data_IF_221523608808
#
_entry.id   IF_221523608808
#
_cell.length_a   1.000
_cell.length_b   1.000
_cell.length_c   1.000
_cell.angle_alpha   90.00
_cell.angle_beta   90.00
_cell.angle_gamma   90.00
#
_symmetry.space_group_name_H-M   'P 1'
#
loop_
_entity.id
_entity.type
_entity.pdbx_description
1 polymer ?
#
# COMPACT_ATOMS: atom_id res chain seq x y z
N UNK A 1 -4.36 3.07 12.05
CA UNK A 1 -3.58 1.68 11.80
C UNK A 1 -2.53 1.77 11.90
N UNK A 2 -1.55 0.54 12.46
CA UNK A 2 -0.10 0.28 12.79
C UNK A 2 0.33 -0.42 11.49
N UNK A 3 1.62 -0.21 11.68
CA UNK A 3 2.21 -0.76 10.99
C UNK A 3 2.20 -2.52 10.98
N UNK A 4 2.44 -2.29 12.81
CA UNK A 4 3.02 -3.57 13.24
C UNK A 4 1.00 -4.66 12.60
N UNK A 5 -0.03 -3.96 12.68
CA UNK A 5 -1.35 -4.57 12.36
C UNK A 5 -1.79 -4.94 10.84
N UNK A 6 -0.52 -3.66 10.26
CA UNK A 6 -1.01 -4.23 8.66
C UNK A 6 0.16 -5.27 8.09
N UNK A 7 1.26 -5.35 9.00
CA UNK A 7 2.05 -7.05 8.62
C UNK A 7 1.41 -7.80 8.85
N UNK A 8 0.80 -7.89 10.38
CA UNK A 8 0.24 -9.34 10.24
C UNK A 8 -1.12 -9.94 9.45
N UNK A 9 -1.98 -8.73 8.81
CA UNK A 9 -2.72 -9.17 8.43
C UNK A 9 -2.49 -9.05 7.17
N UNK A 10 -0.85 -9.03 6.39
CA UNK A 10 -0.41 -9.53 5.01
C UNK A 10 0.05 -10.70 5.37
N UNK A 11 0.72 -11.01 6.40
CA UNK A 11 1.09 -12.08 6.72
C UNK A 11 -0.11 -13.56 6.74
N UNK A 12 -1.15 -13.19 7.42
CA UNK A 12 -2.23 -14.22 7.01
C UNK A 12 -3.12 -13.77 5.63
N UNK A 13 -2.42 -13.35 4.73
CA UNK A 13 -3.67 -13.41 3.44
C UNK A 13 -4.92 -12.74 4.20
N UNK A 14 -4.84 -11.77 4.65
CA UNK A 14 -6.50 -11.13 5.49
C UNK A 14 -6.65 -9.55 4.48
N UNK A 15 -6.33 -9.17 2.93
CA UNK A 15 -6.37 -8.23 2.25
C UNK A 15 -7.30 -8.71 0.96
N UNK A 16 -7.91 -7.18 0.59
CA UNK A 16 -8.42 -7.91 -1.08
C UNK A 16 -7.56 -6.55 -1.74
N UNK A 17 -7.38 -6.44 -3.01
CA UNK A 17 -6.71 -5.39 -4.19
C UNK A 17 -7.85 -5.19 -5.11
N UNK A 18 -7.87 -3.61 -4.37
CA UNK A 18 -8.96 -2.78 -5.55
C UNK A 18 -8.65 -3.10 -7.03
N UNK A 19 -9.82 -2.56 -7.72
CA UNK A 19 -9.61 -2.49 -9.05
C UNK A 19 -8.82 -1.86 -9.87
N UNK A 20 -8.59 -0.81 -8.76
CA UNK A 20 -7.68 0.53 -9.41
C UNK A 20 -6.17 -0.04 -9.02
N UNK A 21 -5.97 -0.61 -8.27
CA UNK A 21 -5.04 -1.04 -7.28
C UNK A 21 -4.45 -2.44 -8.66
N UNK A 22 -5.36 -3.25 -9.20
CA UNK A 22 -5.01 -4.54 -9.77
C UNK A 22 -4.27 -3.88 -10.98
N UNK A 23 -5.26 -2.88 -11.67
CA UNK A 23 -4.39 -2.07 -12.87
C UNK A 23 -2.82 -1.93 -13.46
N UNK A 24 -2.96 -0.91 -11.92
CA UNK A 24 -1.49 0.00 -11.49
C UNK A 24 -1.05 -0.91 -11.54
N UNK A 25 -0.76 -2.33 -11.07
CA UNK A 25 0.13 -2.95 -10.29
C UNK A 25 0.48 -3.94 -11.99
N UNK A 26 -0.44 -4.11 -12.96
CA UNK A 26 -0.23 -4.43 -13.99
C UNK A 26 0.83 -3.67 -14.96
N UNK A 27 0.53 -2.66 -15.16
CA UNK A 27 0.89 -1.44 -15.59
C UNK A 27 2.28 -1.30 -15.24
N UNK A 28 2.68 -1.61 -14.06
CA UNK A 28 3.83 -1.49 -13.11
C UNK A 28 4.96 -2.62 -13.29
N UNK A 29 3.97 -3.59 -13.83
CA UNK A 29 4.52 -5.19 -13.81
C UNK A 29 4.92 -5.69 -12.48
N UNK A 30 4.18 -5.10 -11.65
CA UNK A 30 4.30 -5.80 -10.12
C UNK A 30 3.54 -7.02 -9.91
N UNK A 31 4.07 -8.00 -9.10
CA UNK A 31 3.57 -9.30 -9.00
C UNK A 31 3.23 -8.91 -7.71
N UNK A 32 1.93 -10.07 -6.83
CA UNK A 32 1.58 -10.02 -5.68
C UNK A 32 2.44 -10.14 -4.53
N UNK A 33 3.43 -11.16 -5.00
CA UNK A 33 4.47 -11.72 -3.90
C UNK A 33 5.67 -10.20 -3.51
N UNK A 34 5.45 -9.67 -4.90
CA UNK A 34 6.60 -8.12 -5.01
C UNK A 34 5.58 -7.54 -3.89
N UNK A 35 4.60 -7.19 -3.82
CA UNK A 35 3.98 -6.12 -3.01
C UNK A 35 4.05 -6.57 -1.95
N UNK A 36 3.67 -7.59 -1.31
CA UNK A 36 3.25 -8.15 -0.35
C UNK A 36 5.01 -8.24 0.69
N UNK A 37 6.05 -8.28 -0.42
CA UNK A 37 7.27 -8.49 0.44
C UNK A 37 7.47 -6.56 0.73
N UNK A 38 7.39 -5.97 -0.05
CA UNK A 38 7.63 -4.57 0.03
C UNK A 38 6.29 -3.91 1.30
N UNK A 39 5.55 -4.87 1.58
CA UNK A 39 4.87 -4.19 2.50
C UNK A 39 5.59 -4.98 3.87
N UNK A 40 5.93 -6.09 3.97
CA UNK A 40 6.36 -6.39 4.94
C UNK A 40 7.66 -5.83 5.27
N UNK A 41 8.66 -5.61 5.02
CA UNK A 41 9.98 -5.00 5.11
C UNK A 41 9.91 -3.89 5.20
N UNK A 42 8.86 -2.84 4.40
CA UNK A 42 8.56 -1.22 4.51
C UNK A 42 8.54 -0.51 5.39
N UNK A 43 8.30 0.58 5.63
CA UNK A 43 7.43 1.46 6.65
C UNK A 43 6.37 2.34 6.44
N UNK A 44 5.89 2.61 6.98
CA UNK A 44 4.54 3.46 7.42
C UNK A 44 5.27 4.91 7.14
N UNK A 45 4.85 5.68 6.02
CA UNK A 45 5.53 7.18 5.14
C UNK A 45 4.75 8.15 5.73
N UNK A 46 3.71 7.90 5.39
CA UNK A 46 2.12 8.87 5.39
C UNK A 46 1.16 8.08 5.68
N UNK A 47 0.16 9.18 6.72
CA UNK A 47 -0.77 8.60 7.87
C UNK A 47 -2.14 9.30 7.12
N UNK A 48 -3.23 8.98 6.75
CA UNK A 48 -4.10 9.72 6.59
C UNK A 48 -5.35 9.35 7.51
N UNK A 49 -5.61 9.87 8.33
CA UNK A 49 -6.02 9.06 9.43
C UNK A 49 -7.41 9.59 9.67
N UNK A 50 -7.87 10.69 8.73
CA UNK A 50 -9.20 11.76 8.29
C UNK A 50 -9.62 11.36 7.39
N UNK A 51 -9.34 10.71 6.48
CA UNK A 51 -9.98 10.53 5.14
C UNK A 51 -11.17 10.36 4.99
N UNK A 52 -12.24 11.08 4.11
CA UNK A 52 -13.63 11.05 3.99
C UNK A 52 -14.18 9.87 3.90
N UNK A 53 -13.35 9.06 2.84
CA UNK A 53 -13.25 7.20 2.81
C UNK A 53 -13.09 6.48 3.61
N UNK A 54 -12.53 6.81 4.79
CA UNK A 54 -11.72 6.13 6.11
C UNK A 54 -10.69 6.19 6.15
N UNK A 55 -9.59 5.61 7.20
CA UNK A 55 -7.82 5.87 7.42
C UNK A 55 -7.74 4.87 6.37
N UNK A 56 -6.77 5.52 6.06
CA UNK A 56 -5.82 5.12 5.03
C UNK A 56 -4.46 5.03 5.50
N UNK A 57 -3.39 4.66 4.89
CA UNK A 57 -1.82 4.85 4.73
C UNK A 57 -0.97 4.45 4.00
N UNK A 58 0.23 4.73 3.56
CA UNK A 58 0.89 4.83 2.55
C UNK A 58 2.49 4.10 3.02
N UNK A 59 2.23 2.74 2.69
CA UNK A 59 4.00 2.14 2.79
C UNK A 59 4.65 1.98 1.62
N UNK A 60 5.96 2.33 2.31
CA UNK A 60 7.01 2.10 1.03
C UNK A 60 7.85 0.83 1.78
N UNK A 61 8.09 0.20 0.62
CA UNK A 61 9.13 -0.74 0.45
C UNK A 61 9.88 -0.76 -0.65
N UNK A 62 10.76 -1.85 -0.65
CA UNK A 62 11.85 -2.21 -1.74
C UNK A 62 10.98 -3.77 -2.37
N UNK A 63 10.88 -4.64 -2.90
CA UNK A 63 11.04 -5.97 -3.39
C UNK A 63 12.01 -5.95 -4.35
N UNK A 64 13.58 -6.88 -3.97
CA UNK A 64 14.29 -7.01 -4.85
C UNK A 64 15.05 -5.68 -5.10
N UNK A 65 15.05 -5.03 -6.71
CA UNK A 65 15.14 -4.07 -6.86
C UNK A 65 14.44 -2.72 -7.37
N UNK A 66 12.93 -3.54 -7.43
CA UNK A 66 11.75 -2.43 -7.23
C UNK A 66 11.13 -1.56 -5.77
N UNK A 67 11.29 -0.36 -5.97
CA UNK A 67 10.84 0.40 -5.21
C UNK A 67 8.92 0.35 -5.26
N UNK A 68 8.48 0.06 -4.22
CA UNK A 68 7.09 -0.04 -4.24
C UNK A 68 6.46 0.91 -3.16
N UNK A 69 5.36 1.54 -4.03
CA UNK A 69 4.59 2.17 -2.80
C UNK A 69 2.78 1.77 -2.48
N UNK A 70 2.34 1.03 -1.48
CA UNK A 70 1.66 0.89 -1.36
C UNK A 70 0.18 1.31 -0.43
N UNK A 71 -0.90 1.85 -1.21
CA UNK A 71 -1.62 2.72 -0.22
C UNK A 71 -2.72 1.45 0.63
N UNK A 72 -2.49 1.66 1.83
CA UNK A 72 -3.39 0.42 2.26
C UNK A 72 -4.78 1.67 3.25
N UNK A 73 -6.46 0.68 3.17
CA UNK A 73 -7.08 1.20 4.15
C UNK A 73 -7.70 -0.36 4.46
N UNK A 74 -9.18 0.12 4.85
CA UNK A 74 -9.70 -0.84 5.59
C UNK A 74 -11.00 -1.71 4.41
N UNK A 75 -11.19 -2.82 4.21
CA UNK A 75 -12.24 -3.37 3.39
C UNK A 75 -13.48 -3.20 4.19
N UNK A 76 -14.68 -3.06 2.78
CA UNK A 76 -16.06 -3.02 4.02
C UNK A 76 -16.71 -4.25 4.03
N UNK A 77 -16.16 -4.83 4.48
CA UNK A 77 -16.75 -6.41 4.61
C UNK A 77 -18.07 -6.09 5.82
N UNK A 78 -18.92 -7.01 5.44
CA UNK A 78 -20.03 -6.73 6.99
C UNK A 78 -20.27 -7.74 7.53
N UNK A 79 -19.62 -8.92 7.56
CA UNK A 79 -19.87 -9.91 8.43
C UNK A 79 -18.32 -10.59 9.03
N UNK A 80 -17.68 -10.26 8.41
CA UNK A 80 -16.12 -10.73 9.12
C UNK A 80 -16.00 -10.23 10.88
N UNK A 81 -15.25 -10.99 11.48
CA UNK A 81 -15.28 -10.87 13.12
C UNK A 81 -13.60 -10.13 12.40
N UNK A 82 -13.16 -10.29 11.96
CA UNK A 82 -11.66 -9.49 11.96
C UNK A 82 -11.53 -8.63 10.47
N UNK A 83 -10.82 -7.22 11.03
CA UNK A 83 -10.59 -6.73 9.52
C UNK A 83 -10.28 -7.08 8.21
N UNK A 84 -10.38 -6.63 7.47
CA UNK A 84 -9.44 -7.07 5.84
C UNK A 84 -9.20 -5.70 5.46
N UNK A 85 -7.85 -5.76 5.36
CA UNK A 85 -6.91 -4.85 4.85
C UNK A 85 -7.69 -4.63 3.43
N UNK A 86 -7.45 -3.36 2.45
CA UNK A 86 -7.83 -2.84 1.28
C UNK A 86 -6.40 -2.51 0.61
N UNK A 87 -6.15 -3.10 -0.44
CA UNK A 87 -4.73 -2.46 -1.13
C UNK A 87 -5.58 -1.16 -2.25
N UNK A 88 -5.58 -0.07 -2.07
CA UNK A 88 -6.29 0.99 -2.87
C UNK A 88 -5.25 1.43 -3.75
N UNK A 89 -4.21 1.73 -3.90
CA UNK A 89 -3.07 2.06 -4.72
C UNK A 89 -2.05 1.29 -4.78
N UNK A 90 -1.38 0.79 -5.67
CA UNK A 90 0.08 0.15 -5.40
C UNK A 90 1.02 1.18 -7.08
N UNK A 91 2.35 1.24 -6.95
CA UNK A 91 2.84 1.83 -8.02
C UNK A 91 4.25 1.81 -7.60
N UNK A 92 5.02 2.23 -8.65
CA UNK A 92 6.77 2.56 -8.29
C UNK A 92 6.54 3.73 -8.39
N UNK A 93 6.90 4.56 -7.42
CA UNK A 93 7.55 6.04 -7.20
C UNK A 93 8.53 6.48 -8.32
N UNK A 94 7.81 7.63 -9.03
CA UNK A 94 8.64 8.71 -10.07
C UNK A 94 8.15 9.85 -9.94
N UNK A 95 9.52 10.36 -10.25
CA UNK A 95 9.17 11.87 -10.55
C UNK A 95 8.08 12.11 -11.54
N UNK A 96 7.69 13.48 -11.31
CA UNK A 96 8.20 14.50 -10.38
C UNK A 96 7.36 14.87 -8.94
N UNK A 97 6.67 13.74 -8.62
CA UNK A 97 5.63 13.48 -7.58
C UNK A 97 6.64 12.72 -6.81
N UNK A 98 7.65 12.14 -7.19
CA UNK A 98 8.37 11.57 -5.83
C UNK A 98 9.87 11.82 -6.46
N UNK A 99 10.68 11.83 -5.34
CA UNK A 99 11.90 12.65 -5.70
C UNK A 99 13.34 10.70 -5.77
N UNK A 100 12.50 10.33 -4.37
CA UNK A 100 13.23 8.99 -3.98
C UNK A 100 11.96 8.26 -3.56
N UNK A 101 12.38 6.98 -2.42
CA UNK A 101 10.86 6.05 -1.80
C UNK A 101 10.17 6.74 -0.88
N UNK A 102 10.93 8.04 -0.33
CA UNK A 102 10.45 8.58 0.67
C UNK A 102 9.98 9.85 0.53
N UNK A 103 10.83 11.07 -0.25
CA UNK A 103 10.55 12.00 -0.43
C UNK A 103 9.45 12.53 -1.47
N UNK A 104 8.60 12.92 -1.17
CA UNK A 104 7.98 13.65 -2.57
C UNK A 104 8.76 14.99 -2.98
N UNK A 105 8.18 14.88 -4.53
CA UNK A 105 9.28 15.91 -5.03
C UNK A 105 8.52 17.33 -5.17
N UNK A 106 9.08 18.10 -5.24
CA UNK A 106 8.99 19.41 -5.15
C UNK A 106 7.62 19.69 -6.36
N UNK A 107 6.58 20.51 -5.70
CA UNK A 107 5.65 20.86 -6.93
C UNK A 107 5.69 22.02 -8.01
N UNK A 108 5.58 21.61 -9.34
CA UNK A 108 5.54 22.59 -10.23
C UNK A 108 4.91 24.04 -10.05
#
# INVERSE_FOLDING_TARGET
MTIDEIKRLIREGRYEVSIHAQQERLEDDLDIEEIESSVLQGDLIEDYPTDPRGPSCLIAGIAGAKPIHVVLGWARVKSQSEPILRMITVYIPRPPKWTDLRTRGAKP
#
